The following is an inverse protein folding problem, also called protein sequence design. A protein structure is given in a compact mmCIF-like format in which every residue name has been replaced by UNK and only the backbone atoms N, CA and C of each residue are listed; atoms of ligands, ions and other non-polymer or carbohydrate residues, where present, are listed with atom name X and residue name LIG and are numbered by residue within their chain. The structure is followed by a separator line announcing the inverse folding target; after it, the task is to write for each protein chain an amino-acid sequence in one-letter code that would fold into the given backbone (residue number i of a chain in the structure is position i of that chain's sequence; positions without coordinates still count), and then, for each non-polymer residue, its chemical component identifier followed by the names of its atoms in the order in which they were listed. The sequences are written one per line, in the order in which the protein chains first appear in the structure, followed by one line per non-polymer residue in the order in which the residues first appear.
data_IF_835161881977
#
_entry.id   IF_835161881977
#
_cell.length_a   1.000
_cell.length_b   1.000
_cell.length_c   1.000
_cell.angle_alpha   90.00
_cell.angle_beta   90.00
_cell.angle_gamma   90.00
#
_symmetry.space_group_name_H-M   'P 1'
#
loop_
_entity.id
_entity.type
_entity.pdbx_description
1 polymer ?
#
# COMPACT_ATOMS: atom_id res chain seq x y z
N UNK A 1 3.98 3.09 -5.46
CA UNK A 1 3.08 4.45 -5.26
C UNK A 1 1.86 4.24 -5.37
N UNK A 2 0.45 4.18 -4.76
CA UNK A 2 -0.91 3.49 -4.89
C UNK A 2 -1.71 4.69 -5.94
N UNK A 3 -1.51 4.83 -6.82
CA UNK A 3 -1.91 6.20 -7.52
C UNK A 3 -3.79 5.88 -7.92
N UNK A 4 -4.44 6.15 -7.43
CA UNK A 4 -5.92 5.92 -7.62
C UNK A 4 -6.12 5.64 -9.27
N UNK A 5 -6.79 4.25 -9.35
CA UNK A 5 -7.22 4.34 -10.80
C UNK A 5 -6.27 3.73 -11.85
N UNK A 6 -4.76 3.78 -11.40
CA UNK A 6 -3.96 3.13 -11.98
C UNK A 6 -2.92 2.24 -11.39
N UNK A 7 -3.07 1.61 -9.76
CA UNK A 7 -2.17 0.97 -9.09
C UNK A 7 -3.25 0.39 -7.98
N UNK A 8 -3.83 -0.92 -8.19
CA UNK A 8 -4.74 -1.87 -7.86
C UNK A 8 -4.13 -2.72 -6.60
N UNK A 9 -4.98 -3.70 -6.09
CA UNK A 9 -4.18 -4.93 -5.72
C UNK A 9 -3.77 -6.14 -6.01
N UNK A 10 -4.62 -6.37 -7.36
CA UNK A 10 -3.93 -7.03 -7.97
C UNK A 10 -2.63 -6.59 -8.71
N UNK A 11 -2.42 -5.54 -9.17
CA UNK A 11 -0.77 -4.84 -9.67
C UNK A 11 0.12 -5.69 -8.65
N UNK A 12 -0.30 -5.05 -6.97
CA UNK A 12 0.88 -4.41 -6.21
C UNK A 12 0.72 -6.36 -5.48
N UNK A 13 -0.21 -7.21 -5.87
CA UNK A 13 0.05 -8.53 -5.46
C UNK A 13 0.64 -9.41 -6.56
N UNK A 14 1.28 -9.18 -7.63
CA UNK A 14 1.96 -9.20 -8.82
C UNK A 14 3.32 -9.29 -8.50
N UNK A 15 3.84 -7.63 -8.31
CA UNK A 15 4.73 -7.27 -7.79
C UNK A 15 4.88 -8.05 -6.42
N UNK A 16 4.06 -8.03 -5.28
CA UNK A 16 4.95 -8.42 -4.18
C UNK A 16 5.36 -10.35 -4.35
N UNK A 17 4.58 -11.10 -5.03
CA UNK A 17 4.98 -12.34 -5.49
C UNK A 17 6.27 -12.46 -6.57
N UNK A 18 6.39 -11.69 -6.96
CA UNK A 18 7.99 -11.46 -7.98
C UNK A 18 8.75 -10.79 -7.07
N UNK A 19 8.65 -10.14 -5.97
CA UNK A 19 9.58 -9.76 -5.29
C UNK A 19 9.43 -11.29 -3.81
N UNK A 20 8.78 -11.56 -3.62
CA UNK A 20 8.93 -13.15 -3.00
C UNK A 20 9.58 -14.22 -3.27
N UNK A 21 9.55 -14.12 -4.76
CA UNK A 21 10.20 -15.34 -5.56
C UNK A 21 11.59 -14.84 -5.66
N UNK A 22 11.92 -13.84 -5.34
CA UNK A 22 13.59 -13.20 -5.23
C UNK A 22 14.35 -14.13 -3.40
N UNK A 23 13.52 -13.13 -2.56
CA UNK A 23 13.39 -13.39 -0.85
C UNK A 23 12.40 -12.58 -0.42
N UNK A 24 11.55 -13.13 0.27
CA UNK A 24 9.87 -12.93 1.63
C UNK A 24 10.62 -11.94 2.62
N UNK A 25 11.81 -11.89 2.63
CA UNK A 25 12.18 -10.78 3.59
C UNK A 25 12.53 -8.75 3.06
N UNK A 26 12.46 -9.41 1.73
CA UNK A 26 12.74 -7.73 1.15
C UNK A 26 11.55 -7.19 1.43
N UNK A 27 11.98 -5.83 1.83
CA UNK A 27 10.81 -5.33 2.31
C UNK A 27 10.14 -4.56 1.19
N UNK A 28 8.99 -4.41 0.99
CA UNK A 28 8.50 -3.35 0.07
C UNK A 28 7.12 -2.19 0.58
N UNK A 29 7.29 -1.43 0.47
CA UNK A 29 6.97 -0.07 0.44
C UNK A 29 5.45 0.38 -0.01
N UNK A 30 4.37 0.34 0.11
CA UNK A 30 3.60 1.38 -0.74
C UNK A 30 2.78 2.65 0.09
N UNK A 31 3.20 3.27 -0.49
CA UNK A 31 3.41 4.99 -0.54
C UNK A 31 1.73 5.71 -1.20
N UNK A 32 1.06 6.21 -0.30
CA UNK A 32 -0.28 6.69 -0.28
C UNK A 32 -0.30 7.91 -1.39
N UNK A 33 -0.90 8.39 -2.18
CA UNK A 33 -0.55 8.99 -3.44
C UNK A 33 -1.14 10.62 -2.69
N UNK A 34 -0.37 11.98 -2.66
CA UNK A 34 -1.14 12.89 -2.79
C UNK A 34 -0.80 13.78 -4.28
N UNK A 35 -2.06 14.20 -4.09
CA UNK A 35 -2.22 15.18 -5.92
C UNK A 35 -1.41 16.14 -5.73
N UNK A 36 -0.77 16.87 -4.99
CA UNK A 36 0.34 18.17 -4.55
C UNK A 36 0.90 18.86 -5.92
N UNK A 37 1.30 17.73 -6.55
CA UNK A 37 1.83 18.33 -8.23
C UNK A 37 1.53 18.24 -9.55
N UNK A 38 1.37 16.92 -10.47
CA UNK A 38 0.86 16.45 -11.52
C UNK A 38 -0.28 15.51 -10.85
N UNK A 39 -1.14 15.52 -11.80
CA UNK A 39 -2.58 14.87 -11.40
C UNK A 39 -3.32 15.11 -10.78
N UNK A 40 -3.52 16.49 -10.58
CA UNK A 40 -4.71 16.97 -9.72
C UNK A 40 -5.59 17.00 -9.89
N UNK A 41 -6.11 16.33 -10.88
CA UNK A 41 -7.77 15.91 -11.01
C UNK A 41 -7.68 14.45 -10.15
N UNK A 42 -6.83 13.40 -9.74
CA UNK A 42 -7.09 12.26 -9.03
C UNK A 42 -7.08 12.61 -7.30
N UNK A 43 -7.90 12.30 -7.06
CA UNK A 43 -7.84 11.99 -5.03
C UNK A 43 -6.71 11.60 -4.27
N UNK A 44 -6.42 11.93 -3.35
CA UNK A 44 -5.47 11.21 -2.31
C UNK A 44 -6.16 9.43 -2.51
N UNK A 45 -5.38 8.49 -2.79
CA UNK A 45 -5.30 7.35 -2.13
C UNK A 45 -6.49 6.84 -1.10
N UNK A 46 -7.70 6.21 -1.36
CA UNK A 46 -8.88 5.73 -0.40
C UNK A 46 -7.87 4.90 0.27
N UNK A 47 -8.13 4.69 2.17
CA UNK A 47 -8.23 4.08 2.54
C UNK A 47 -8.56 2.80 2.41
N UNK A 48 -9.71 2.35 1.65
CA UNK A 48 -9.98 0.77 1.55
C UNK A 48 -8.63 0.36 0.13
N UNK A 49 -8.44 1.23 -0.48
CA UNK A 49 -7.77 0.90 -1.67
C UNK A 49 -6.27 0.91 -1.08
N UNK A 50 -5.59 1.80 -0.38
CA UNK A 50 -4.50 1.27 0.60
C UNK A 50 -4.51 -0.12 1.28
N UNK A 51 -5.82 -0.51 2.08
CA UNK A 51 -5.64 -1.67 3.08
C UNK A 51 -5.66 -2.88 1.64
N UNK A 52 -6.41 -2.90 1.21
CA UNK A 52 -6.90 -4.07 -0.12
C UNK A 52 -4.95 -4.31 -0.49
N UNK A 53 -4.33 -3.36 -1.07
CA UNK A 53 -2.83 -3.46 -1.65
C UNK A 53 -2.04 -3.88 -0.36
N UNK A 54 -2.00 -3.42 0.78
CA UNK A 54 -1.70 -3.94 1.84
C UNK A 54 -1.40 -5.12 2.28
N UNK A 55 -3.08 -5.89 2.12
CA UNK A 55 -3.13 -7.06 2.26
C UNK A 55 -2.78 -8.03 1.15
N UNK A 56 -2.55 -7.73 -0.09
CA UNK A 56 -1.92 -8.30 -1.17
C UNK A 56 -0.80 -8.70 -1.15
N UNK A 57 -0.21 -7.43 -0.92
CA UNK A 57 1.49 -7.77 -0.43
C UNK A 57 2.26 -8.49 0.66
N UNK A 58 1.19 -8.31 1.70
CA UNK A 58 1.47 -9.22 3.12
C UNK A 58 1.01 -10.58 3.10
N UNK A 59 0.27 -10.96 1.91
CA UNK A 59 0.46 -12.96 1.57
C UNK A 59 1.38 -13.57 0.95
N UNK A 60 2.41 -12.48 0.28
CA UNK A 60 4.11 -12.91 -0.60
C UNK A 60 4.86 -12.39 0.84
N UNK A 61 4.93 -11.29 0.91
CA UNK A 61 6.34 -10.58 1.74
C UNK A 61 6.10 -10.56 3.41
N UNK A 62 7.20 -10.74 4.19
CA UNK A 62 7.22 -10.27 5.32
C UNK A 62 7.30 -9.27 6.25
N UNK A 63 7.46 -8.26 4.54
CA UNK A 63 7.59 -6.87 5.86
C UNK A 63 7.42 -5.46 4.68
N UNK A 64 6.32 -5.24 4.83
CA UNK A 64 5.04 -4.80 3.93
C UNK A 64 4.95 -3.26 5.17
N UNK A 65 4.87 -2.38 4.42
CA UNK A 65 5.46 -1.00 4.86
C UNK A 65 4.32 -0.13 4.02
N UNK A 66 2.83 0.70 5.23
CA UNK A 66 2.33 1.91 3.96
C UNK A 66 2.88 3.51 4.69
N UNK A 67 3.51 3.91 3.68
CA UNK A 67 3.57 5.42 3.91
C UNK A 67 2.77 6.44 3.89
N UNK A 68 3.05 7.42 3.90
CA UNK A 68 2.14 8.91 3.86
C UNK A 68 1.07 8.41 4.88
N UNK A 69 0.85 8.15 6.06
CA UNK A 69 -0.43 7.79 6.74
C UNK A 69 -1.07 8.94 7.07
N UNK A 70 -0.39 9.85 7.61
CA UNK A 70 -0.95 11.05 7.62
C UNK A 70 -2.22 11.62 6.44
N UNK A 71 -1.99 11.63 5.61
CA UNK A 71 -3.13 11.62 4.13
C UNK A 71 -4.43 11.32 4.68
N UNK A 72 -4.29 9.81 5.43
CA UNK A 72 -5.59 9.47 5.55
C UNK A 72 -5.57 9.51 7.16
N UNK A 73 -5.51 10.25 8.18
CA UNK A 73 -6.05 10.64 8.99
C UNK A 73 -5.27 9.28 10.38
N UNK A 74 -4.05 8.79 9.46
CA UNK A 74 -3.67 7.43 10.29
C UNK A 74 -2.00 7.61 11.13
N UNK A 75 -2.04 7.72 11.94
CA UNK A 75 -0.74 8.15 13.04
C UNK A 75 -0.13 6.62 13.22
N UNK A 76 0.86 6.44 12.36
CA UNK A 76 1.92 4.99 12.03
C UNK A 76 1.26 4.39 11.61
N UNK A 77 1.92 3.13 11.61
CA UNK A 77 1.68 1.29 11.02
C UNK A 77 1.32 0.87 12.13
N UNK A 78 1.26 0.93 13.75
CA UNK A 78 0.26 0.30 14.57
C UNK A 78 -1.34 0.41 14.47
N UNK A 79 -1.44 1.67 14.23
CA UNK A 79 -3.36 2.30 13.74
C UNK A 79 -3.64 1.45 12.11
N UNK A 80 -2.83 1.47 11.26
CA UNK A 80 -2.82 0.97 10.21
C UNK A 80 -3.30 -0.50 10.12
N UNK A 81 -2.24 -1.37 10.81
CA UNK A 81 -2.75 -2.85 10.81
C UNK A 81 -4.25 -2.89 11.60
N UNK A 82 -3.96 -2.28 12.79
CA UNK A 82 -5.39 -2.79 13.31
C UNK A 82 -6.79 -2.54 12.41
N UNK A 83 -6.57 -1.56 11.56
CA UNK A 83 -7.69 -1.26 10.59
C UNK A 83 -7.48 -2.31 9.35
N UNK A 84 -6.30 -2.50 9.38
CA UNK A 84 -6.05 -3.33 7.65
C UNK A 84 -6.38 -4.54 8.52
N UNK A 85 -6.92 -5.24 9.56
CA UNK A 85 -7.13 -6.36 10.05
C UNK A 85 -6.10 -7.45 10.01
N UNK A 86 -5.98 -8.73 10.51
CA UNK A 86 -5.19 -9.91 10.18
C UNK A 86 -5.21 -10.15 8.61
N UNK A 87 -3.98 -10.01 8.17
CA UNK A 87 -3.45 -10.07 6.58
C UNK A 87 -2.98 -11.68 6.21
#
# INVERSE_FOLDING_TARGET
LLVPGYVDAAEVEAIARFIADLDPSIPYSLLVFHPAHLMRDLPVTPLKQAVECYRAARRHLERVHVGNLSLLGIHGMPQFTSLAGPG
#
